data_IF_245460968527
#
_entry.id   IF_245460968527
#
_cell.length_a   1.000
_cell.length_b   1.000
_cell.length_c   1.000
_cell.angle_alpha   90.00
_cell.angle_beta   90.00
_cell.angle_gamma   90.00
#
_symmetry.space_group_name_H-M   'P 1'
#
loop_
_entity.id
_entity.type
_entity.pdbx_description
1 polymer ?
#
# COMPACT_ATOMS: atom_id res chain seq x y z
N UNK A 1 8.28 -15.19 13.56
CA UNK A 1 8.79 -15.17 12.03
C UNK A 1 9.78 -16.01 11.76
N UNK A 2 9.33 -16.64 10.57
CA UNK A 2 11.00 -17.58 10.42
C UNK A 2 11.51 -17.32 9.07
N UNK A 3 12.50 -17.47 8.26
CA UNK A 3 12.40 -17.26 7.08
C UNK A 3 12.06 -18.42 6.37
N UNK A 4 11.26 -18.66 5.21
CA UNK A 4 10.88 -19.83 4.45
C UNK A 4 11.48 -19.31 2.78
N UNK A 5 11.59 -20.41 2.18
CA UNK A 5 12.20 -20.41 0.58
C UNK A 5 11.78 -19.39 -0.17
N UNK A 6 10.50 -19.01 -0.34
CA UNK A 6 9.50 -17.90 -0.60
C UNK A 6 9.36 -16.47 -0.02
N UNK A 7 9.31 -16.66 0.81
CA UNK A 7 8.44 -15.45 1.78
C UNK A 7 8.85 -15.61 3.23
N UNK A 8 8.77 -14.37 4.35
CA UNK A 8 8.68 -14.38 5.58
C UNK A 8 7.11 -15.11 6.44
N UNK A 9 7.39 -16.14 7.13
CA UNK A 9 6.07 -16.75 7.32
C UNK A 9 5.67 -16.56 8.83
N UNK A 10 4.46 -16.72 9.67
CA UNK A 10 4.08 -16.49 11.10
C UNK A 10 4.22 -17.45 11.70
N UNK A 11 4.58 -17.83 12.55
CA UNK A 11 4.79 -19.00 13.60
C UNK A 11 3.65 -18.60 14.72
N UNK A 12 2.64 -19.62 15.32
CA UNK A 12 1.91 -19.23 16.33
C UNK A 12 2.13 -20.02 17.53
N UNK A 13 3.07 -19.43 18.76
CA UNK A 13 3.30 -20.90 19.49
C UNK A 13 2.72 -20.08 21.01
N UNK A 14 2.26 -21.11 21.48
CA UNK A 14 1.12 -20.76 22.99
C UNK A 14 2.43 -21.64 23.71
N UNK A 15 3.59 -21.61 24.46
CA UNK A 15 4.17 -22.45 25.61
C UNK A 15 3.27 -21.94 27.05
N UNK A 16 3.09 -22.63 28.11
CA UNK A 16 2.77 -22.61 28.80
C UNK A 16 2.85 -24.12 30.20
N UNK A 17 3.56 -23.83 31.03
CA UNK A 17 3.69 -24.75 32.20
C UNK A 17 1.54 -25.75 32.69
N UNK A 18 0.98 -24.74 32.74
CA UNK A 18 -0.31 -25.23 33.45
C UNK A 18 -1.18 -24.24 32.49
N UNK A 19 -2.56 -24.57 32.32
CA UNK A 19 -3.57 -24.59 31.75
C UNK A 19 -5.24 -24.18 32.78
N UNK A 20 -5.33 -23.16 32.39
CA UNK A 20 -6.58 -22.65 33.49
C UNK A 20 -7.86 -23.34 33.30
N UNK A 21 -9.00 -24.09 33.43
CA UNK A 21 -10.28 -24.65 33.28
C UNK A 21 -11.05 -23.92 32.81
N UNK A 22 -11.08 -22.81 32.37
CA UNK A 22 -11.46 -21.84 31.56
C UNK A 22 -10.24 -21.67 30.51
N UNK A 23 -9.63 -21.51 30.34
CA UNK A 23 -8.55 -20.90 29.60
C UNK A 23 -9.20 -21.40 27.96
N UNK A 24 -9.38 -20.42 27.09
CA UNK A 24 -9.80 -20.67 25.44
C UNK A 24 -8.37 -20.75 24.75
N UNK A 25 -8.47 -22.26 24.49
CA UNK A 25 -7.13 -22.58 23.69
C UNK A 25 -7.65 -23.16 22.37
N UNK A 26 -7.22 -22.90 21.57
CA UNK A 26 -7.20 -23.52 20.03
C UNK A 26 -6.08 -24.39 19.44
N UNK A 27 -6.30 -25.63 18.95
CA UNK A 27 -5.16 -26.20 18.65
C UNK A 27 -5.76 -26.23 17.08
N UNK A 28 -5.20 -25.62 16.46
CA UNK A 28 -4.70 -25.89 14.62
C UNK A 28 -4.47 -26.97 14.11
N UNK A 29 -5.20 -27.99 13.85
CA UNK A 29 -4.28 -28.81 13.39
C UNK A 29 -4.33 -29.09 11.68
N UNK A 30 -3.18 -29.59 10.77
CA UNK A 30 -2.90 -28.81 9.32
C UNK A 30 -4.63 -28.89 8.37
N UNK A 31 -3.70 -27.92 7.42
CA UNK A 31 -3.77 -27.80 6.45
C UNK A 31 -4.88 -27.74 5.69
N UNK A 32 -5.43 -26.57 5.83
CA UNK A 32 -6.98 -26.26 5.26
C UNK A 32 -6.54 -25.87 3.90
N UNK A 33 -5.78 -26.63 2.77
CA UNK A 33 -5.87 -26.42 1.58
C UNK A 33 -6.31 -27.22 0.92
N UNK A 34 -7.08 -28.53 1.22
CA UNK A 34 -7.84 -29.16 0.50
C UNK A 34 -9.32 -29.66 0.78
N UNK A 35 -9.57 -29.01 2.13
CA UNK A 35 -11.10 -28.65 2.10
C UNK A 35 -11.89 -27.12 2.36
N UNK A 36 -11.38 -26.42 1.12
CA UNK A 36 -12.27 -25.09 1.45
C UNK A 36 -13.74 -25.37 0.79
N UNK A 37 -13.99 -26.62 0.51
CA UNK A 37 -15.64 -26.28 -0.08
C UNK A 37 -16.92 -26.44 0.73
N UNK A 38 -16.43 -26.89 2.04
CA UNK A 38 -17.11 -27.42 3.22
C UNK A 38 -17.35 -26.04 3.94
N UNK A 39 -16.26 -25.17 4.35
CA UNK A 39 -15.32 -24.17 5.21
C UNK A 39 -17.18 -23.31 5.30
N UNK A 40 -17.39 -22.73 3.84
CA UNK A 40 -18.38 -21.63 3.70
C UNK A 40 -19.74 -22.52 4.42
N UNK A 41 -19.94 -23.48 4.28
CA UNK A 41 -20.90 -24.14 4.92
C UNK A 41 -20.91 -24.16 6.17
N UNK A 42 -20.13 -24.62 7.11
CA UNK A 42 -19.95 -24.88 8.57
C UNK A 42 -19.88 -23.35 9.14
N UNK A 43 -19.16 -22.42 8.52
CA UNK A 43 -19.42 -21.06 9.17
C UNK A 43 -20.77 -20.28 9.08
N UNK A 44 -22.06 -20.91 8.19
CA UNK A 44 -23.10 -20.09 7.97
C UNK A 44 -24.06 -21.66 8.77
N UNK A 45 -23.61 -22.57 9.39
CA UNK A 45 -24.34 -23.37 10.19
C UNK A 45 -24.07 -23.43 11.38
N UNK A 46 -23.28 -22.97 12.23
CA UNK A 46 -23.13 -22.77 13.19
C UNK A 46 -23.12 -21.01 13.65
N UNK A 47 -24.71 -21.01 14.42
CA UNK A 47 -24.42 -19.50 14.86
C UNK A 47 -23.85 -19.06 15.66
N UNK A 48 -23.06 -17.65 15.82
CA UNK A 48 -22.20 -16.90 16.23
C UNK A 48 -20.55 -17.67 16.07
N UNK A 49 -20.33 -18.44 15.04
CA UNK A 49 -18.61 -18.95 15.14
C UNK A 49 -18.45 -17.88 13.76
N UNK A 50 -19.22 -17.42 13.16
CA UNK A 50 -18.59 -16.55 12.07
C UNK A 50 -18.22 -15.43 12.94
N UNK A 51 -18.99 -14.75 14.01
CA UNK A 51 -19.10 -13.53 14.77
C UNK A 51 -17.72 -13.70 15.64
N UNK A 52 -17.45 -14.98 16.38
CA UNK A 52 -16.62 -15.14 17.14
C UNK A 52 -15.40 -15.30 16.29
N UNK A 53 -15.07 -16.20 15.21
CA UNK A 53 -13.43 -15.67 14.42
C UNK A 53 -13.62 -14.33 13.66
N UNK A 54 -14.70 -13.29 13.65
CA UNK A 54 -14.71 -12.32 12.99
C UNK A 54 -14.20 -11.18 14.28
N UNK A 55 -14.16 -11.86 15.49
CA UNK A 55 -13.44 -10.88 16.57
C UNK A 55 -12.39 -11.49 16.99
N UNK A 56 -11.90 -12.55 16.71
CA UNK A 56 -10.73 -13.15 17.14
C UNK A 56 -9.60 -12.50 15.69
N UNK A 57 -9.91 -12.57 15.03
CA UNK A 57 -9.49 -12.10 13.24
C UNK A 57 -9.90 -10.37 13.09
N UNK A 58 -10.78 -9.72 14.14
CA UNK A 58 -10.52 -8.77 13.91
C UNK A 58 -11.63 -8.21 12.87
N UNK A 59 -12.55 -8.09 12.20
CA UNK A 59 -12.98 -7.83 10.90
C UNK A 59 -14.35 -7.53 11.09
N UNK A 60 -14.65 -6.37 11.49
CA UNK A 60 -16.21 -5.76 11.94
C UNK A 60 -16.09 -4.24 11.52
N UNK A 61 -16.80 -3.86 10.47
CA UNK A 61 -16.93 -2.76 9.51
C UNK A 61 -17.67 -1.28 9.84
N UNK A 62 -17.54 -0.36 8.66
CA UNK A 62 -18.44 0.41 7.92
C UNK A 62 -18.06 1.36 7.13
N UNK A 63 -18.01 1.16 5.90
CA UNK A 63 -18.32 2.73 5.07
C UNK A 63 -17.08 3.53 4.39
N UNK A 64 -16.90 4.02 3.61
CA UNK A 64 -18.01 3.59 1.90
C UNK A 64 -16.55 3.82 0.42
N UNK A 65 -16.62 2.91 -0.39
CA UNK A 65 -16.27 2.62 -1.95
C UNK A 65 -16.86 4.32 -2.56
N UNK A 66 -16.09 4.71 -3.15
CA UNK A 66 -16.79 5.69 -4.83
C UNK A 66 -15.97 4.86 -5.94
N UNK A 67 -16.20 4.31 -6.83
CA UNK A 67 -15.57 3.83 -7.93
C UNK A 67 -15.60 5.00 -9.34
N UNK A 68 -14.74 5.46 -9.48
CA UNK A 68 -14.83 6.59 -10.96
C UNK A 68 -14.33 5.91 -11.70
N UNK A 69 -15.09 6.26 -12.93
CA UNK A 69 -15.64 5.16 -13.96
C UNK A 69 -14.48 5.73 -14.85
N UNK A 70 -14.10 4.44 -15.84
CA UNK A 70 -13.24 4.62 -17.17
C UNK A 70 -13.82 5.31 -17.94
N UNK A 71 -13.70 6.42 -18.96
CA UNK A 71 -14.11 7.13 -20.32
C UNK A 71 -13.19 6.07 -21.42
N UNK A 72 -13.64 4.89 -21.79
CA UNK A 72 -13.33 4.67 -23.10
C UNK A 72 -13.62 5.78 -24.27
N UNK A 73 -12.49 6.24 -24.74
CA UNK A 73 -12.48 6.93 -25.93
C UNK A 73 -11.46 6.12 -26.88
N UNK A 74 -11.09 5.59 -26.91
CA UNK A 74 -10.58 4.55 -28.27
C UNK A 74 -10.64 5.69 -29.43
N UNK A 75 -10.16 6.21 -29.56
CA UNK A 75 -9.38 7.11 -30.91
C UNK A 75 -7.99 6.44 -31.01
N UNK A 76 -7.27 6.36 -32.00
CA UNK A 76 -6.01 6.16 -31.89
C UNK A 76 -5.46 7.40 -32.24
N UNK A 77 -5.30 8.56 -31.36
CA UNK A 77 -4.52 9.18 -31.95
C UNK A 77 -3.10 9.78 -31.85
N UNK A 78 -2.29 9.89 -33.18
CA UNK A 78 -0.81 10.04 -33.03
C UNK A 78 0.18 10.69 -31.79
N UNK A 79 1.08 10.77 -31.42
CA UNK A 79 1.72 10.91 -30.68
C UNK A 79 2.20 12.34 -30.81
N UNK A 80 2.24 12.63 -32.22
CA UNK A 80 2.25 14.13 -33.10
C UNK A 80 1.26 14.70 -32.46
N UNK A 81 -0.15 14.04 -32.20
CA UNK A 81 -1.49 15.02 -32.31
C UNK A 81 -1.78 15.47 -30.74
N UNK A 82 -0.89 14.63 -29.82
CA UNK A 82 -0.60 15.38 -28.08
C UNK A 82 0.23 15.97 -28.16
N UNK A 83 1.61 16.11 -28.71
CA UNK A 83 1.87 17.20 -28.82
C UNK A 83 1.75 18.31 -29.42
N UNK A 84 1.02 18.39 -30.75
CA UNK A 84 0.49 19.78 -31.07
C UNK A 84 -0.97 20.10 -30.18
N UNK A 85 -1.61 19.63 -29.44
CA UNK A 85 -2.63 20.17 -28.96
C UNK A 85 -1.84 20.61 -27.51
N UNK A 86 -0.86 19.98 -26.75
CA UNK A 86 -0.01 20.57 -25.67
C UNK A 86 0.78 21.79 -26.15
N UNK A 87 1.34 21.71 -27.20
CA UNK A 87 1.74 23.21 -28.01
C UNK A 87 0.36 24.14 -28.02
N UNK A 88 -0.51 24.06 -28.70
CA UNK A 88 -1.96 24.77 -28.94
C UNK A 88 -2.34 25.39 -27.12
N UNK A 89 -2.75 24.26 -26.32
CA UNK A 89 -3.08 24.75 -25.07
C UNK A 89 -1.54 25.87 -24.49
N UNK A 90 -0.77 25.43 -24.61
CA UNK A 90 0.38 26.42 -23.96
C UNK A 90 0.73 27.72 -24.65
N UNK A 91 0.18 27.72 -26.17
CA UNK A 91 -0.17 29.03 -25.99
C UNK A 91 -0.78 30.16 -26.17
N UNK A 92 -2.42 29.49 -26.06
CA UNK A 92 -3.67 30.06 -26.00
C UNK A 92 -3.27 30.36 -24.13
N UNK A 93 -2.39 30.31 -23.40
CA UNK A 93 -2.52 30.39 -21.73
C UNK A 93 -1.10 31.32 -22.04
N UNK A 94 -0.62 31.38 -23.22
CA UNK A 94 0.76 32.26 -23.23
C UNK A 94 1.97 31.83 -22.01
N UNK A 95 1.97 29.95 -22.02
CA UNK A 95 2.56 29.97 -20.86
C UNK A 95 3.85 28.64 -21.80
N UNK A 96 4.26 28.10 -21.11
CA UNK A 96 4.82 26.54 -21.58
C UNK A 96 4.20 25.55 -21.49
N UNK A 97 4.54 24.23 -22.38
CA UNK A 97 4.36 22.86 -21.91
C UNK A 97 5.22 22.44 -20.92
N UNK A 98 4.39 22.12 -19.72
CA UNK A 98 5.06 21.38 -18.81
C UNK A 98 4.66 20.07 -18.23
N UNK A 99 3.56 19.36 -18.84
CA UNK A 99 3.29 18.65 -18.67
C UNK A 99 3.07 17.44 -20.14
N UNK A 100 3.47 16.27 -20.38
CA UNK A 100 2.73 15.52 -21.61
C UNK A 100 2.67 13.88 -21.28
N UNK A 101 1.88 13.62 -21.58
CA UNK A 101 1.02 11.90 -21.73
C UNK A 101 0.76 11.01 -22.57
N UNK A 102 1.83 10.20 -22.63
CA UNK A 102 1.87 9.64 -24.09
C UNK A 102 1.44 8.04 -23.69
N UNK A 103 0.34 7.73 -23.02
CA UNK A 103 0.11 6.73 -22.49
C UNK A 103 -0.61 5.89 -23.62
N UNK A 104 -0.32 4.63 -23.16
CA UNK A 104 -0.61 3.47 -24.61
C UNK A 104 -0.89 3.75 -25.76
N UNK A 105 0.52 4.90 -26.18
CA UNK A 105 0.78 5.30 -27.87
C UNK A 105 1.16 4.19 -28.11
N UNK A 106 1.73 4.16 -29.03
CA UNK A 106 2.46 3.02 -30.03
C UNK A 106 4.20 3.86 -30.04
N UNK A 107 4.65 4.36 -29.36
CA UNK A 107 6.19 4.56 -29.09
C UNK A 107 6.80 3.98 -28.98
N UNK A 108 7.84 3.69 -29.89
CA UNK A 108 9.02 3.31 -30.42
C UNK A 108 10.30 4.46 -30.01
N UNK A 109 11.32 3.35 -29.18
CA UNK A 109 12.62 4.10 -29.03
C UNK A 109 12.95 4.94 -30.07
N UNK A 110 12.92 4.85 -31.02
CA UNK A 110 13.11 5.87 -32.44
C UNK A 110 12.37 6.95 -31.99
N UNK A 111 11.24 6.28 -31.95
CA UNK A 111 9.82 7.73 -32.27
C UNK A 111 9.66 8.33 -31.16
N UNK A 112 10.08 8.24 -29.68
CA UNK A 112 10.61 8.62 -28.48
C UNK A 112 11.53 9.54 -28.80
N UNK A 113 12.84 9.78 -29.52
CA UNK A 113 13.91 9.68 -30.14
C UNK A 113 13.48 11.04 -30.78
N UNK A 114 12.76 11.17 -32.17
CA UNK A 114 12.47 11.93 -32.48
C UNK A 114 11.49 12.98 -32.28
N UNK A 115 11.04 12.92 -31.37
CA UNK A 115 9.85 13.70 -30.44
C UNK A 115 11.00 15.31 -29.86
N UNK A 116 12.29 14.87 -30.17
CA UNK A 116 13.20 16.03 -29.86
C UNK A 116 12.77 16.32 -28.34
N UNK A 117 12.25 15.80 -26.92
CA UNK A 117 12.08 16.02 -25.85
C UNK A 117 12.60 17.67 -24.96
N UNK A 118 13.88 17.36 -25.24
CA UNK A 118 14.57 17.92 -24.56
C UNK A 118 14.90 19.56 -25.56
N UNK A 119 14.43 19.11 -26.56
CA UNK A 119 14.93 20.82 -27.10
C UNK A 119 13.69 21.54 -27.43
N UNK A 120 12.40 20.56 -27.64
CA UNK A 120 11.33 21.14 -27.96
C UNK A 120 10.41 21.56 -26.45
N UNK A 121 10.50 20.88 -25.56
CA UNK A 121 10.04 21.09 -24.31
C UNK A 121 11.21 20.96 -23.03
N UNK A 122 12.03 22.04 -22.97
CA UNK A 122 13.20 22.05 -22.13
C UNK A 122 12.84 22.22 -20.78
N UNK A 123 11.26 22.80 -20.38
CA UNK A 123 10.60 23.31 -19.29
C UNK A 123 10.00 22.48 -18.82
N UNK A 124 9.66 20.77 -19.49
CA UNK A 124 8.36 19.74 -18.67
C UNK A 124 8.92 19.48 -17.44
N UNK A 125 7.81 19.38 -16.85
CA UNK A 125 7.87 18.96 -15.66
C UNK A 125 7.48 17.22 -15.25
N UNK A 126 6.34 17.07 -15.62
CA UNK A 126 5.90 15.58 -15.80
C UNK A 126 5.78 15.07 -17.34
N UNK A 127 6.57 13.62 -17.66
CA UNK A 127 6.05 12.99 -18.61
C UNK A 127 5.60 11.26 -18.35
N UNK A 128 4.83 10.88 -18.78
CA UNK A 128 4.01 9.53 -19.05
C UNK A 128 4.31 8.92 -20.17
N UNK A 129 4.84 7.71 -20.23
CA UNK A 129 5.42 7.04 -21.20
C UNK A 129 4.97 5.62 -21.02
N UNK A 130 3.29 5.72 -20.43
CA UNK A 130 2.90 4.56 -19.66
C UNK A 130 2.42 3.73 -20.84
N UNK A 131 2.66 2.20 -20.56
CA UNK A 131 2.19 0.99 -21.77
C UNK A 131 2.97 1.94 -23.22
N UNK A 132 3.57 2.62 -23.35
CA UNK A 132 4.14 2.16 -24.39
C UNK A 132 5.40 1.10 -24.68
N UNK A 133 5.41 1.31 -26.47
CA UNK A 133 7.06 0.20 -26.94
C UNK A 133 8.16 0.66 -26.49
N UNK A 134 8.65 1.02 -25.86
CA UNK A 134 9.77 2.36 -25.27
C UNK A 134 10.59 0.58 -24.85
N UNK A 135 12.12 0.38 -25.47
CA UNK A 135 12.83 -1.06 -24.73
C UNK A 135 14.21 -0.74 -24.17
N UNK A 136 14.74 0.57 -24.79
CA UNK A 136 16.16 1.08 -24.62
C UNK A 136 16.20 1.82 -23.22
N UNK A 137 16.81 1.10 -22.51
CA UNK A 137 17.67 2.36 -21.68
C UNK A 137 18.22 3.64 -21.93
N UNK A 138 19.51 3.21 -23.46
CA UNK A 138 20.64 4.57 -23.21
C UNK A 138 19.14 5.27 -24.34
N UNK A 139 18.05 4.73 -25.25
CA UNK A 139 16.90 5.71 -25.91
C UNK A 139 16.32 6.36 -25.05
N UNK A 140 15.39 6.17 -23.59
CA UNK A 140 15.17 6.64 -22.27
C UNK A 140 16.12 8.15 -22.41
N UNK A 141 17.54 7.21 -21.78
CA UNK A 141 18.04 8.43 -21.16
C UNK A 141 18.22 9.71 -21.87
N UNK A 142 18.51 9.46 -23.40
CA UNK A 142 19.11 10.22 -24.57
C UNK A 142 18.09 11.39 -24.89
N UNK A 143 16.96 10.65 -24.70
CA UNK A 143 15.54 11.51 -24.69
C UNK A 143 14.86 12.55 -23.78
N UNK A 144 15.42 12.07 -22.53
CA UNK A 144 15.31 12.57 -21.31
C UNK A 144 16.43 13.55 -20.59
N UNK A 145 17.21 13.45 -21.28
CA UNK A 145 18.86 14.12 -21.07
C UNK A 145 18.79 15.12 -21.32
N UNK A 146 19.05 16.35 -20.47
CA UNK A 146 18.57 18.08 -21.01
C UNK A 146 17.21 18.54 -20.42
N UNK A 147 16.26 17.47 -19.40
CA UNK A 147 14.77 18.09 -18.98
C UNK A 147 15.41 18.24 -17.65
N UNK A 148 16.00 19.66 -17.23
CA UNK A 148 16.17 19.61 -15.63
C UNK A 148 15.37 20.52 -15.00
N UNK A 149 13.88 20.29 -15.40
CA UNK A 149 12.45 20.61 -14.80
C UNK A 149 12.16 19.09 -14.39
N UNK A 150 12.15 17.73 -15.17
CA UNK A 150 11.44 16.74 -14.99
C UNK A 150 11.38 16.33 -13.58
N UNK A 151 10.15 16.84 -12.95
CA UNK A 151 10.18 15.96 -11.49
C UNK A 151 9.27 14.54 -11.39
N UNK A 152 8.56 14.14 -12.44
CA UNK A 152 7.80 12.94 -12.33
C UNK A 152 8.14 12.11 -13.55
N UNK A 153 8.40 10.80 -14.07
CA UNK A 153 8.05 10.26 -15.07
C UNK A 153 7.60 9.00 -14.95
N UNK A 154 6.69 8.47 -15.49
CA UNK A 154 6.17 7.11 -15.86
C UNK A 154 6.63 6.37 -16.65
N UNK A 155 7.25 4.71 -16.51
CA UNK A 155 7.52 4.26 -17.53
C UNK A 155 6.80 2.74 -17.70
N UNK A 156 5.83 2.72 -16.63
CA UNK A 156 5.08 1.56 -15.75
C UNK A 156 4.52 1.07 -17.45
N UNK A 157 4.25 -0.28 -17.70
CA UNK A 157 4.07 -1.42 -18.66
C UNK A 157 4.71 -0.83 -19.68
N UNK A 158 5.78 -0.64 -19.60
CA UNK A 158 6.78 -0.65 -20.98
C UNK A 158 7.33 -1.98 -20.82
N UNK A 159 8.34 -2.18 -22.11
CA UNK A 159 9.26 -3.21 -22.06
C UNK A 159 10.68 -3.67 -21.40
N UNK A 160 10.78 -1.98 -21.49
CA UNK A 160 12.03 -1.48 -20.80
C UNK A 160 11.57 -1.92 -18.85
N UNK A 161 10.42 -1.33 -18.57
CA UNK A 161 10.39 -1.65 -16.73
C UNK A 161 10.55 -2.69 -16.45
N UNK A 162 9.43 -3.65 -17.23
CA UNK A 162 10.43 -5.35 -16.81
C UNK A 162 11.68 -6.07 -16.94
N UNK A 163 12.22 -5.16 -17.44
CA UNK A 163 14.13 -5.44 -17.39
C UNK A 163 14.41 -4.48 -16.79
N UNK A 164 14.05 -3.76 -15.59
CA UNK A 164 14.93 -2.55 -15.19
C UNK A 164 15.37 -3.00 -13.70
N UNK A 165 16.85 -3.13 -13.58
CA UNK A 165 17.11 -3.77 -12.26
C UNK A 165 17.51 -2.22 -11.59
N UNK A 166 18.11 -2.60 -10.68
CA UNK A 166 18.37 -1.10 -9.27
C UNK A 166 19.47 -0.30 -10.14
N UNK A 167 19.92 -1.42 -10.66
CA UNK A 167 21.53 0.11 -11.58
C UNK A 167 21.41 0.96 -13.21
N UNK A 168 19.82 0.18 -13.11
CA UNK A 168 19.47 0.77 -14.42
C UNK A 168 18.50 2.22 -14.23
N UNK A 169 17.68 2.05 -13.21
CA UNK A 169 17.15 3.23 -12.23
C UNK A 169 17.82 4.24 -11.66
N UNK A 170 19.12 3.69 -11.04
CA UNK A 170 19.94 4.35 -10.57
C UNK A 170 20.66 5.55 -11.53
N UNK A 171 20.25 5.08 -12.78
CA UNK A 171 20.91 5.72 -14.57
C UNK A 171 20.19 6.77 -14.57
N UNK A 172 18.79 6.24 -14.24
CA UNK A 172 17.53 7.29 -14.87
C UNK A 172 17.71 8.45 -13.88
N UNK A 173 18.18 8.24 -12.71
CA UNK A 173 17.64 9.23 -11.46
C UNK A 173 18.81 10.43 -11.65
N UNK A 174 20.38 9.41 -12.04
CA UNK A 174 21.32 10.38 -12.17
C UNK A 174 20.83 11.32 -13.42
N UNK A 175 20.55 10.97 -14.65
CA UNK A 175 20.31 11.78 -15.84
C UNK A 175 19.68 13.57 -15.24
N UNK A 176 18.28 12.91 -14.46
CA UNK A 176 17.42 13.68 -13.74
C UNK A 176 17.36 14.03 -12.41
N UNK A 177 18.31 15.16 -12.27
CA UNK A 177 18.31 15.05 -10.27
C UNK A 177 17.23 15.87 -10.18
N UNK A 178 16.50 16.54 -10.56
CA UNK A 178 15.04 17.06 -9.86
C UNK A 178 14.00 16.02 -9.86
N UNK A 179 14.05 14.64 -10.61
CA UNK A 179 13.08 13.71 -10.54
C UNK A 179 13.07 13.28 -8.90
N UNK A 180 11.78 13.83 -8.89
CA UNK A 180 10.90 13.25 -6.99
C UNK A 180 9.95 11.58 -7.48
N UNK A 181 9.32 11.92 -8.32
CA UNK A 181 8.62 10.22 -8.48
C UNK A 181 9.21 9.48 -9.88
N UNK A 182 9.55 8.70 -9.36
CA UNK A 182 9.42 7.37 -10.58
C UNK A 182 8.94 6.57 -10.91
N UNK A 183 7.74 6.34 -11.82
CA UNK A 183 6.52 5.21 -11.61
C UNK A 183 6.12 5.42 -10.59
N UNK A 184 5.93 4.99 -9.61
CA UNK A 184 4.87 5.31 -8.67
C UNK A 184 5.82 5.74 -6.72
N UNK A 185 7.17 5.77 -6.92
CA UNK A 185 8.56 5.72 -6.26
C UNK A 185 8.64 6.90 -5.74
N UNK A 186 8.98 7.53 -4.51
CA UNK A 186 9.62 8.75 -4.30
C UNK A 186 11.37 8.39 -4.81
N UNK A 187 11.87 9.16 -5.41
CA UNK A 187 13.53 9.30 -5.05
C UNK A 187 13.77 9.94 -4.10
N UNK A 188 15.16 10.03 -3.62
CA UNK A 188 16.07 10.92 -2.74
C UNK A 188 15.52 12.07 -2.75
N UNK A 189 15.31 12.92 -4.12
CA UNK A 189 15.11 14.41 -4.13
C UNK A 189 13.75 14.70 -4.02
N UNK A 190 12.65 14.09 -3.00
CA UNK A 190 11.53 13.86 -2.59
C UNK A 190 11.30 16.00 -2.15
N UNK A 191 10.52 16.32 -2.26
CA UNK A 191 10.72 18.00 -1.76
C UNK A 191 8.78 17.82 -1.36
N UNK A 192 8.46 19.22 -1.14
CA UNK A 192 6.91 19.77 -0.74
C UNK A 192 6.53 19.45 -2.44
N UNK A 193 7.42 19.38 -3.16
CA UNK A 193 6.32 18.94 -4.78
C UNK A 193 6.15 17.78 -4.71
N UNK A 194 6.92 17.16 -4.69
CA UNK A 194 6.21 15.63 -4.74
C UNK A 194 4.99 14.78 -3.74
N UNK A 195 5.17 15.77 -1.99
CA UNK A 195 3.96 15.59 -1.24
C UNK A 195 2.56 16.01 -2.10
N UNK A 196 2.86 17.36 -2.52
CA UNK A 196 1.62 18.40 -3.15
C UNK A 196 0.98 17.30 -4.17
N UNK A 197 2.26 16.74 -5.06
CA UNK A 197 1.69 15.74 -5.88
C UNK A 197 0.77 14.51 -5.66
N UNK A 198 0.98 13.93 -4.57
CA UNK A 198 0.16 13.35 -3.63
C UNK A 198 -1.17 13.61 -3.33
N UNK A 199 -1.47 15.03 -2.96
CA UNK A 199 -2.27 15.62 -2.65
C UNK A 199 -3.04 16.00 -3.32
N UNK A 200 -2.78 16.00 -4.51
CA UNK A 200 -3.82 16.02 -5.75
C UNK A 200 -3.75 17.92 -6.04
N UNK A 201 -2.61 18.55 -5.39
CA UNK A 201 -2.37 20.24 -5.83
C UNK A 201 -1.53 20.15 -7.25
N UNK A 202 -0.49 19.24 -7.31
CA UNK A 202 0.16 19.56 -8.38
C UNK A 202 -0.34 18.00 -9.35
N UNK A 203 0.03 18.48 -10.57
CA UNK A 203 -0.89 17.09 -11.55
C UNK A 203 -0.70 18.18 -13.20
N UNK A 204 -1.09 17.52 -13.95
CA UNK A 204 -1.00 18.09 -15.56
C UNK A 204 -1.90 19.51 -15.79
N UNK A 205 -2.54 19.69 -15.18
CA UNK A 205 -3.21 20.93 -15.14
C UNK A 205 -2.49 21.50 -14.32
N UNK A 206 -2.08 21.52 -12.56
CA UNK A 206 -0.72 22.61 -12.20
C UNK A 206 0.41 21.37 -11.70
N UNK A 207 1.43 22.23 -12.99
CA UNK A 207 2.22 21.04 -12.90
C UNK A 207 3.31 22.02 -12.09
N UNK A 208 3.62 23.56 -11.31
CA UNK A 208 4.78 24.20 -11.06
C UNK A 208 3.84 24.85 -9.30
N UNK A 209 5.04 24.90 -8.41
CA UNK A 209 4.81 25.05 -7.21
C UNK A 209 4.21 26.76 -7.69
N UNK A 210 3.13 26.68 -6.48
CA UNK A 210 2.49 27.87 -6.05
C UNK A 210 2.69 28.61 -4.28
N UNK A 211 2.82 29.86 -4.33
CA UNK A 211 3.11 29.77 -2.49
C UNK A 211 2.30 29.22 -1.52
N UNK A 212 2.46 28.16 -0.83
CA UNK A 212 2.52 27.32 0.57
C UNK A 212 0.58 27.01 0.37
N UNK A 213 1.31 26.05 -0.48
CA UNK A 213 -0.02 24.64 -0.79
C UNK A 213 -0.26 23.75 -0.32
N UNK A 214 0.70 23.54 0.95
CA UNK A 214 0.54 22.61 1.71
C UNK A 214 -0.19 22.48 3.16
N UNK A 215 -0.42 24.00 3.10
CA UNK A 215 -1.17 24.28 4.52
C UNK A 215 -2.50 23.93 4.83
N UNK A 216 -3.55 23.42 3.50
CA UNK A 216 -4.59 23.35 3.43
C UNK A 216 -5.18 21.96 3.58
N UNK A 217 -4.15 21.54 3.29
CA UNK A 217 -4.05 19.50 2.88
C UNK A 217 -4.20 18.76 4.38
N UNK A 218 -5.45 18.23 4.25
CA UNK A 218 -5.92 17.50 5.44
C UNK A 218 -5.89 15.82 4.99
N UNK A 219 -5.99 15.36 3.95
CA UNK A 219 -5.83 14.05 3.42
C UNK A 219 -4.53 13.61 2.72
N UNK A 220 -3.59 12.81 3.15
CA UNK A 220 -2.37 12.50 2.16
C UNK A 220 -2.47 10.95 2.27
N UNK A 221 -2.06 10.82 1.18
CA UNK A 221 -2.06 9.08 0.52
C UNK A 221 -0.36 8.91 0.43
N UNK A 222 0.28 8.70 1.09
CA UNK A 222 1.78 8.25 0.58
C UNK A 222 1.79 6.45 0.68
N UNK A 223 1.37 5.94 0.72
CA UNK A 223 1.09 4.34 0.28
C UNK A 223 2.05 3.76 -1.01
N UNK A 224 3.24 3.14 -0.34
CA UNK A 224 3.70 2.25 -1.51
C UNK A 224 4.18 3.26 -2.71
N UNK A 225 5.02 4.21 -1.95
CA UNK A 225 5.58 5.28 -2.13
C UNK A 225 7.51 4.93 -2.41
N UNK A 226 7.74 3.65 -1.71
CA UNK A 226 9.03 3.35 -1.66
C UNK A 226 9.95 4.30 -0.89
N UNK A 227 9.02 4.75 0.07
CA UNK A 227 9.72 5.75 1.04
C UNK A 227 10.79 5.36 2.03
N UNK A 228 11.98 5.54 2.51
CA UNK A 228 12.85 4.92 2.74
C UNK A 228 13.22 5.92 4.66
N UNK A 229 12.72 6.98 4.02
CA UNK A 229 12.84 8.70 5.56
C UNK A 229 11.50 9.62 4.82
N UNK A 230 10.92 10.43 5.75
CA UNK A 230 11.07 11.58 5.20
C UNK A 230 11.64 12.73 6.07
N UNK A 231 12.03 13.80 5.58
CA UNK A 231 12.46 14.65 5.96
C UNK A 231 11.56 15.70 6.53
N UNK A 232 12.04 16.56 8.08
CA UNK A 232 11.33 17.30 8.71
C UNK A 232 10.95 18.64 7.98
N UNK A 233 11.86 19.02 6.82
CA UNK A 233 12.21 19.93 6.10
C UNK A 233 10.94 19.99 5.35
N UNK A 234 10.12 18.97 5.04
CA UNK A 234 9.32 18.38 4.05
C UNK A 234 8.48 18.18 4.68
N UNK A 235 8.16 17.24 5.64
CA UNK A 235 7.20 16.80 6.14
C UNK A 235 7.17 17.35 7.56
N UNK A 236 6.49 18.18 8.31
CA UNK A 236 6.29 18.85 9.33
C UNK A 236 5.23 19.11 9.47
N UNK A 237 4.34 19.49 11.05
CA UNK A 237 3.26 20.26 10.86
C UNK A 237 3.48 21.85 10.69
N UNK A 238 4.55 22.22 10.45
CA UNK A 238 4.72 23.97 10.16
C UNK A 238 4.07 23.55 8.33
N UNK A 239 4.74 22.74 7.87
CA UNK A 239 4.33 22.30 6.19
C UNK A 239 2.96 22.07 5.85
N UNK A 240 2.22 20.89 6.71
CA UNK A 240 1.07 20.44 6.73
C UNK A 240 0.51 20.55 8.10
N UNK A 241 -0.22 22.19 8.33
CA UNK A 241 -0.47 22.12 9.81
C UNK A 241 -1.70 21.48 9.87
N UNK A 242 -2.69 21.27 8.86
CA UNK A 242 -4.01 20.59 8.83
C UNK A 242 -4.47 19.30 8.87
N UNK A 243 -2.90 18.41 8.34
CA UNK A 243 -3.12 17.14 8.02
C UNK A 243 -4.00 16.41 9.48
N UNK A 244 -5.16 15.60 9.21
CA UNK A 244 -6.29 14.87 9.14
C UNK A 244 -5.72 13.17 9.12
N UNK A 245 -5.47 12.81 7.72
CA UNK A 245 -5.40 11.33 7.57
C UNK A 245 -4.02 11.17 6.91
N UNK A 246 -3.58 10.34 7.39
CA UNK A 246 -2.22 9.97 6.85
C UNK A 246 -2.08 8.49 6.81
N UNK A 247 -1.83 8.35 5.63
CA UNK A 247 -1.46 6.67 4.95
C UNK A 247 0.07 6.51 4.48
N UNK A 248 0.74 5.63 5.00
CA UNK A 248 2.26 5.27 4.68
C UNK A 248 2.20 3.94 4.95
N UNK A 249 1.21 3.37 4.93
CA UNK A 249 1.38 1.89 4.42
C UNK A 249 2.58 1.16 3.11
N UNK A 250 2.81 0.39 3.24
CA UNK A 250 3.90 -0.30 2.06
C UNK A 250 5.11 0.41 1.87
N UNK A 251 5.75 1.37 2.95
CA UNK A 251 6.81 1.80 2.66
C UNK A 251 8.13 1.15 3.71
N UNK A 252 8.93 0.86 3.23
CA UNK A 252 10.16 0.88 3.99
C UNK A 252 11.02 2.01 4.44
N UNK A 253 10.03 2.63 5.33
CA UNK A 253 10.33 3.52 6.45
C UNK A 253 11.45 3.33 7.35
N UNK A 254 12.38 2.62 7.58
CA UNK A 254 13.70 2.21 7.90
C UNK A 254 14.81 3.05 8.67
N UNK A 255 14.70 3.83 7.52
CA UNK A 255 15.71 5.02 7.52
C UNK A 255 14.92 6.38 8.68
N UNK A 256 15.25 6.32 9.97
CA UNK A 256 15.13 7.74 10.66
C UNK A 256 13.59 7.53 11.27
N UNK A 257 12.96 6.41 11.40
CA UNK A 257 11.73 5.68 12.07
C UNK A 257 11.55 6.65 13.35
N UNK A 258 12.47 6.92 14.08
CA UNK A 258 12.49 7.15 15.41
C UNK A 258 11.93 8.79 15.21
N UNK A 259 12.76 9.51 14.50
CA UNK A 259 12.57 10.95 14.22
C UNK A 259 11.46 11.52 13.45
N UNK A 260 10.90 10.21 12.56
CA UNK A 260 9.43 10.41 11.75
C UNK A 260 8.18 10.34 12.84
N UNK A 261 8.65 9.41 13.93
CA UNK A 261 7.47 9.09 14.56
C UNK A 261 7.35 10.21 15.73
N UNK A 262 8.44 11.14 15.89
CA UNK A 262 8.39 12.25 16.72
C UNK A 262 7.90 13.34 15.96
N UNK A 263 8.32 13.58 14.63
CA UNK A 263 7.39 14.81 13.43
C UNK A 263 5.38 13.91 14.05
N UNK A 264 5.11 12.77 14.03
CA UNK A 264 3.94 12.45 14.34
C UNK A 264 2.97 13.14 15.05
N UNK A 265 4.07 12.80 16.39
CA UNK A 265 3.43 13.62 17.91
C UNK A 265 3.30 15.16 17.53
N UNK A 266 4.03 16.04 16.85
CA UNK A 266 3.91 17.57 16.66
C UNK A 266 2.40 17.46 16.00
N UNK A 267 2.05 16.67 15.02
CA UNK A 267 0.64 16.87 14.37
C UNK A 267 -0.49 16.82 15.48
N UNK A 268 -1.33 18.46 15.45
CA UNK A 268 -2.23 18.58 16.46
C UNK A 268 -3.61 17.89 15.76
N UNK A 269 -3.34 17.95 14.34
CA UNK A 269 -4.94 17.52 13.54
C UNK A 269 -4.83 15.79 13.31
N UNK A 270 -3.63 15.44 13.76
CA UNK A 270 -3.79 14.06 13.23
C UNK A 270 -4.58 13.30 13.70
N UNK A 271 -5.60 12.28 13.18
CA UNK A 271 -6.42 11.99 13.67
C UNK A 271 -6.83 10.28 13.18
N UNK A 272 -6.64 9.87 12.04
CA UNK A 272 -6.57 8.55 11.09
C UNK A 272 -4.92 8.38 10.99
N UNK A 273 -4.51 7.26 11.17
CA UNK A 273 -3.23 6.77 10.89
C UNK A 273 -3.24 5.30 9.95
N UNK A 274 -3.03 5.52 8.94
CA UNK A 274 -3.05 4.02 7.88
C UNK A 274 -1.15 3.84 7.91
N UNK A 275 -0.56 2.74 8.53
CA UNK A 275 0.78 2.11 8.97
C UNK A 275 0.78 0.89 8.96
N UNK A 276 2.31 0.03 8.60
CA UNK A 276 2.02 -0.97 8.63
C UNK A 276 2.69 -1.62 10.49
N UNK A 277 2.60 -2.89 10.23
CA UNK A 277 2.26 -3.13 12.11
C UNK A 277 2.61 -4.90 12.01
N UNK A 278 3.77 -4.71 12.65
CA UNK A 278 4.90 -4.64 12.55
C UNK A 278 5.75 -3.36 11.93
N UNK A 279 6.54 -2.64 12.00
CA UNK A 279 7.47 -1.55 11.28
C UNK A 279 6.16 -0.25 10.43
N UNK A 280 6.71 0.64 10.09
CA UNK A 280 7.30 1.17 10.46
C UNK A 280 7.71 2.43 11.93
N UNK A 281 6.52 1.64 12.49
CA UNK A 281 6.49 2.87 14.10
C UNK A 281 6.33 2.19 14.92
N UNK A 282 6.91 1.10 14.81
CA UNK A 282 6.88 -0.12 15.80
C UNK A 282 6.51 -1.28 16.07
N UNK A 283 6.31 -2.51 16.88
CA UNK A 283 5.47 -3.78 17.01
C UNK A 283 4.06 -3.63 17.15
N UNK A 284 3.82 -2.81 17.67
CA UNK A 284 2.17 -2.64 18.65
C UNK A 284 1.57 -1.35 18.05
N UNK A 285 0.22 -2.19 17.76
CA UNK A 285 -0.96 -0.98 17.71
C UNK A 285 -1.35 0.06 18.53
N UNK A 286 -0.88 -0.57 20.25
CA UNK A 286 -1.11 -0.10 21.19
C UNK A 286 -0.19 0.95 21.56
N UNK A 287 0.66 0.55 21.36
CA UNK A 287 2.10 1.49 21.60
C UNK A 287 1.77 3.10 20.98
N UNK A 288 1.48 2.97 19.43
CA UNK A 288 1.40 3.74 18.73
C UNK A 288 0.15 4.76 19.38
N UNK A 289 -1.28 4.06 19.63
CA UNK A 289 -2.05 4.81 20.16
C UNK A 289 -1.90 5.50 20.97
N UNK A 290 -1.25 4.48 22.14
CA UNK A 290 -0.72 5.59 23.87
C UNK A 290 0.21 6.86 23.30
N UNK A 291 1.12 6.81 21.97
CA UNK A 291 2.00 7.65 21.72
C UNK A 291 1.58 8.91 21.25
N UNK A 292 0.57 8.78 20.25
CA UNK A 292 -0.35 9.58 19.77
C UNK A 292 -1.88 9.70 20.06
N UNK A 293 -1.61 10.33 21.46
CA UNK A 293 -3.04 10.74 21.74
C UNK A 293 -4.33 11.48 20.83
N UNK A 294 -4.03 12.28 20.16
CA UNK A 294 -4.83 12.92 18.98
C UNK A 294 -5.77 11.66 18.09
N UNK A 295 -4.88 10.59 17.78
CA UNK A 295 -5.80 9.89 16.98
C UNK A 295 -6.76 9.07 17.45
N UNK A 296 -7.70 9.12 16.14
CA UNK A 296 -8.80 8.73 16.39
C UNK A 296 -9.02 7.33 15.77
N UNK A 297 -8.50 6.85 14.77
CA UNK A 297 -8.51 5.60 14.46
C UNK A 297 -6.61 5.31 14.14
N UNK A 298 -6.32 3.61 14.06
CA UNK A 298 -5.13 3.45 13.25
C UNK A 298 -5.36 2.11 12.31
N UNK A 299 -5.35 2.41 11.27
CA UNK A 299 -5.79 1.06 9.99
C UNK A 299 -7.28 1.10 10.16
N UNK A 300 -7.89 2.00 10.40
CA UNK A 300 -9.55 1.84 10.17
C UNK A 300 -10.03 1.49 11.80
N UNK A 301 -9.52 1.47 12.68
CA UNK A 301 -9.40 0.68 13.99
C UNK A 301 -9.59 1.55 14.98
N UNK A 302 -10.95 2.36 15.18
CA UNK A 302 -10.88 2.61 16.55
C UNK A 302 -10.18 2.74 17.76
N UNK A 303 -9.27 4.02 17.97
CA UNK A 303 -8.52 3.89 19.23
C UNK A 303 -8.93 3.26 20.37
N UNK A 304 -10.17 3.78 21.13
CA UNK A 304 -10.56 3.54 21.79
C UNK A 304 -11.34 1.42 22.29
N UNK A 305 -11.30 1.21 20.97
CA UNK A 305 -11.81 -0.51 20.64
C UNK A 305 -10.48 -1.19 21.05
N UNK A 306 -9.42 -0.73 20.43
CA UNK A 306 -8.17 -1.23 20.29
C UNK A 306 -7.82 -0.97 21.76
N UNK A 307 -7.63 0.07 22.28
CA UNK A 307 -7.03 0.34 23.94
C UNK A 307 -7.64 -0.38 24.66
N UNK A 308 -9.28 -0.91 24.46
CA UNK A 308 -9.80 -2.10 25.02
C UNK A 308 -9.76 -2.89 25.03
N UNK A 309 -9.64 -3.92 23.97
CA UNK A 309 -9.50 -4.93 23.99
C UNK A 309 -7.68 -5.40 23.10
N UNK A 310 -6.96 -4.35 24.02
CA UNK A 310 -5.10 -5.03 23.68
C UNK A 310 -4.88 -5.67 22.52
N UNK A 311 -5.43 -4.79 21.10
CA UNK A 311 -4.99 -5.47 19.65
C UNK A 311 -3.75 -4.95 19.80
N UNK A 312 -2.59 -5.69 19.24
CA UNK A 312 -1.26 -4.80 19.32
C UNK A 312 -0.88 -5.40 17.84
N UNK A 313 -1.32 -6.27 17.01
CA UNK A 313 -1.33 -6.49 15.52
C UNK A 313 -2.78 -5.53 14.65
N UNK A 314 -2.36 -4.80 13.59
CA UNK A 314 -3.77 -4.51 12.31
C UNK A 314 -3.05 -5.40 11.61
N UNK A 315 -4.01 -6.47 10.81
CA UNK A 315 -3.75 -6.77 9.52
C UNK A 315 -4.01 -6.18 8.61
N UNK A 316 -3.19 -5.21 7.73
CA UNK A 316 -3.18 -4.06 6.80
C UNK A 316 -3.45 -4.36 5.13
N UNK A 317 -3.55 -5.66 5.05
CA UNK A 317 -3.65 -6.59 3.39
C UNK A 317 -5.03 -6.75 3.28
N UNK A 318 -6.04 -6.03 4.13
CA UNK A 318 -7.87 -6.43 3.78
C UNK A 318 -8.17 -5.19 2.99
N UNK A 319 -8.37 -6.08 1.14
CA UNK A 319 -9.08 -4.88 0.78
C UNK A 319 -10.63 -4.78 1.38
N UNK A 320 -11.14 -3.84 1.28
CA UNK A 320 -12.74 -3.33 1.57
C UNK A 320 -14.02 -4.56 0.30
N UNK A 321 -14.72 -4.70 0.95
CA UNK A 321 -15.71 -5.81 -0.03
C UNK A 321 -16.07 -6.93 -0.16
N UNK A 322 -15.22 -7.44 0.46
CA UNK A 322 -14.88 -9.35 0.59
C UNK A 322 -15.96 -9.86 1.37
N UNK A 323 -17.20 -10.94 1.26
CA UNK A 323 -17.45 -11.32 2.43
C UNK A 323 -16.89 -12.08 3.75
N UNK A 324 -17.21 -11.91 4.67
CA UNK A 324 -16.51 -12.12 6.35
C UNK A 324 -15.49 -13.22 5.98
N UNK A 325 -16.50 -14.02 5.95
CA UNK A 325 -15.92 -15.71 5.55
C UNK A 325 -14.76 -15.92 4.66
N UNK A 326 -14.56 -14.80 3.42
CA UNK A 326 -14.15 -14.92 2.75
C UNK A 326 -12.45 -13.89 2.74
N UNK A 327 -13.13 -13.35 3.17
CA UNK A 327 -11.72 -12.77 4.49
C UNK A 327 -10.69 -13.61 5.27
N UNK A 328 -11.97 -14.48 5.92
CA UNK A 328 -11.06 -15.03 7.52
C UNK A 328 -10.44 -16.03 7.01
N UNK A 329 -11.11 -16.62 5.37
CA UNK A 329 -10.65 -17.77 4.57
C UNK A 329 -9.35 -17.43 3.57
N UNK A 330 -8.62 -15.92 4.00
CA UNK A 330 -7.49 -15.00 3.13
C UNK A 330 -6.61 -14.99 4.05
N UNK A 331 -6.85 -14.50 5.39
CA UNK A 331 -5.86 -14.06 6.45
C UNK A 331 -5.25 -15.25 6.76
N UNK A 332 -6.06 -16.92 6.91
CA UNK A 332 -6.03 -18.26 7.33
C UNK A 332 -4.58 -18.70 6.06
N UNK A 333 -4.45 -17.97 4.75
CA UNK A 333 -3.30 -18.16 3.67
C UNK A 333 -2.42 -17.43 4.11
N UNK A 334 -2.06 -17.14 5.22
CA UNK A 334 -0.51 -16.38 5.84
C UNK A 334 -0.15 -16.91 6.93
N UNK A 335 -0.01 -17.76 7.13
CA UNK A 335 0.04 -18.58 8.49
C UNK A 335 0.78 -20.36 8.14
N UNK A 336 1.28 -20.83 8.26
CA UNK A 336 2.14 -22.01 7.36
C UNK A 336 2.83 -22.56 9.17
N UNK A 337 2.64 -23.94 8.67
CA UNK A 337 2.99 -25.06 9.49
C UNK A 337 2.29 -25.45 11.07
N UNK A 338 1.50 -26.04 11.20
CA UNK A 338 0.76 -26.79 12.96
C UNK A 338 1.57 -27.89 12.74
N UNK A 339 2.31 -28.97 13.49
CA UNK A 339 2.36 -30.25 13.69
C UNK A 339 1.38 -30.85 13.87
N UNK A 340 1.04 -32.44 13.32
CA UNK A 340 0.39 -33.46 13.84
C UNK A 340 0.33 -34.22 14.89
N UNK A 341 0.27 -34.36 16.12
CA UNK A 341 0.07 -35.14 16.80
C UNK A 341 -0.51 -36.81 16.53
N UNK A 342 -0.18 -37.13 16.26
CA UNK A 342 -0.34 -38.68 16.33
C UNK A 342 0.09 -39.78 16.97
N UNK A 343 -0.51 -40.99 17.84
CA UNK A 343 0.07 -41.95 18.39
C UNK A 343 -0.43 -43.19 16.57
N UNK A 344 0.41 -44.22 16.66
CA UNK A 344 0.58 -45.07 15.67
C UNK A 344 -0.88 -45.75 14.88
N UNK A 345 -2.02 -45.68 15.82
CA UNK A 345 -3.03 -46.06 15.47
C UNK A 345 -4.30 -45.60 14.77
N UNK A 346 -4.18 -44.64 14.47
CA UNK A 346 -4.92 -43.20 14.10
C UNK A 346 -4.77 -43.19 12.67
N UNK A 347 -4.32 -43.77 11.68
CA UNK A 347 -3.99 -43.65 10.15
C UNK A 347 -5.42 -43.52 9.40
N UNK A 348 -6.19 -43.95 9.82
CA UNK A 348 -7.50 -44.19 8.34
C UNK A 348 -8.81 -44.14 9.00
N UNK A 349 -9.08 -43.51 10.47
CA UNK A 349 -10.95 -43.42 10.71
C UNK A 349 -10.64 -42.06 9.98
N UNK A 350 -12.19 -41.83 9.50
CA UNK A 350 -12.45 -40.38 8.99
C UNK A 350 -13.10 -39.51 9.95
N UNK A 351 -12.42 -38.17 9.29
CA UNK A 351 -12.45 -37.48 10.48
C UNK A 351 -13.82 -36.59 11.04
N UNK A 352 -13.85 -37.40 12.45
CA UNK A 352 -15.31 -36.78 13.10
C UNK A 352 -14.89 -35.54 14.17
N UNK A 353 -15.90 -34.65 14.15
CA UNK A 353 -15.65 -33.13 14.24
C UNK A 353 -15.91 -33.13 16.11
N UNK A 354 -14.81 -32.77 16.97
CA UNK A 354 -14.98 -32.83 17.92
C UNK A 354 -15.14 -31.48 18.84
N UNK A 355 -16.32 -31.11 18.52
CA UNK A 355 -17.05 -29.63 19.43
C UNK A 355 -17.37 -30.31 20.58
N UNK A 356 -17.16 -30.13 22.11
CA UNK A 356 -17.77 -30.28 23.33
C UNK A 356 -17.88 -29.18 23.69
N UNK A 357 -19.00 -29.10 24.04
CA UNK A 357 -20.25 -28.06 24.47
C UNK A 357 -20.78 -28.72 25.52
N UNK A 358 -21.05 -28.25 27.30
CA UNK A 358 -21.31 -29.18 28.19
C UNK A 358 -22.82 -28.99 28.49
N UNK A 359 -23.64 -29.48 27.27
CA UNK A 359 -24.75 -30.06 27.78
C UNK A 359 -25.80 -31.11 27.34
N UNK A 360 -24.25 -32.28 26.69
CA UNK A 360 -24.51 -33.47 26.17
C UNK A 360 -23.91 -34.90 27.22
N UNK A 361 -23.32 -34.43 27.69
CA UNK A 361 -23.36 -35.80 29.48
C UNK A 361 -24.57 -35.55 30.36
N UNK A 362 -25.20 -36.63 29.83
CA UNK A 362 -26.50 -37.09 30.54
C UNK A 362 -26.31 -38.69 29.93
N UNK A 363 -25.92 -39.26 29.35
CA UNK A 363 -26.19 -40.56 29.14
C UNK A 363 -25.15 -41.48 28.16
N UNK A 364 -23.72 -42.07 28.37
CA UNK A 364 -23.87 -43.66 29.11
C UNK A 364 -22.95 -43.85 29.51
N UNK A 365 -22.83 -44.37 30.40
CA UNK A 365 -21.91 -45.61 31.04
C UNK A 365 -21.33 -46.77 30.56
N UNK A 366 -20.21 -46.81 30.88
CA UNK A 366 -19.26 -48.13 30.36
C UNK A 366 -18.69 -47.97 28.96
#
# INVERSE_FOLDING_TARGET
>A
MEPCEDSRQRRLVLTCDRLDRESQVFLVDHAWSFRLTEARKQLKTVNGQAECMATLMCVVDQLEEEDGGESEAEGQTDAEAVVESAKRKAQEASTKVKWLEFDSFDITDDKLLSLGLSTNFPDLVGLSLWGTKVESLDALIEAIRGLPSLRVLWINQTPLDDKLGSAAKDSIIKALPKLELYNRHFTKSCSKWGLGFCAEIYGPENPVECSDPLEEVTDLDLSDRALLKLDPEVFSPLVIPDLINLNIKRNPLNQSSASFFNSLRAFKSLQSLQVDIPEPLGNSAVEIAKALPNLRSINGVEVNLLLKKGMEILDSNLKPGEPLVDRVLRAMRNYVMTYRLADEEKLDETPDWCIQTYEDVCSSKW
#
